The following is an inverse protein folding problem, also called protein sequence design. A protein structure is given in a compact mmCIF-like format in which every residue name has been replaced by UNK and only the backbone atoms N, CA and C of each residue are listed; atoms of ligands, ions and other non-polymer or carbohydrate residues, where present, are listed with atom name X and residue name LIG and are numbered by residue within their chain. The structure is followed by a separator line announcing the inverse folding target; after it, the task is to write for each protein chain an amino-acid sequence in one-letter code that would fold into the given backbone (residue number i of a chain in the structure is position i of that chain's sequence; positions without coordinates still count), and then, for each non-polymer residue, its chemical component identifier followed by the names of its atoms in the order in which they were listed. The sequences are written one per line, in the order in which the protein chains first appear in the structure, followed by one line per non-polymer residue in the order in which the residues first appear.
data_IF_253585719048
#
_entry.id   IF_253585719048
#
_cell.length_a   1.000
_cell.length_b   1.000
_cell.length_c   1.000
_cell.angle_alpha   90.00
_cell.angle_beta   90.00
_cell.angle_gamma   90.00
#
_symmetry.space_group_name_H-M   'P 1'
#
loop_
_entity.id
_entity.type
_entity.pdbx_description
1 polymer ?
#
# COMPACT_ATOMS: atom_id res chain seq x y z
N UNK A 1 -10.48 -10.59 -4.80
CA UNK A 1 -9.28 -10.37 -3.69
C UNK A 1 -7.77 -10.82 -4.56
N UNK A 2 -7.67 -11.01 -5.84
CA UNK A 2 -6.09 -11.06 -6.16
C UNK A 2 -5.79 -9.87 -5.73
N UNK A 3 -6.44 -8.63 -6.61
CA UNK A 3 -5.73 -7.10 -6.53
C UNK A 3 -5.61 -6.50 -5.17
N UNK A 4 -6.31 -7.49 -4.12
CA UNK A 4 -6.35 -6.58 -2.84
C UNK A 4 -4.60 -7.43 -2.05
N UNK A 5 -4.25 -8.81 -2.87
CA UNK A 5 -3.58 -9.35 -2.18
C UNK A 5 -2.07 -8.88 -3.11
N UNK A 6 -2.40 -7.92 -4.10
CA UNK A 6 -0.98 -7.59 -4.95
C UNK A 6 -0.84 -6.37 -4.49
N UNK A 7 -1.54 -5.58 -4.02
CA UNK A 7 -1.47 -4.29 -3.29
C UNK A 7 -0.56 -4.62 -1.85
N UNK A 8 -0.96 -5.51 -1.08
CA UNK A 8 -0.13 -6.07 -0.06
C UNK A 8 1.13 -6.30 -0.05
N UNK A 9 1.25 -7.42 -1.11
CA UNK A 9 2.39 -7.24 -1.41
C UNK A 9 3.39 -6.45 -1.99
N UNK A 10 2.83 -5.62 -2.35
CA UNK A 10 3.36 -4.56 -2.92
C UNK A 10 4.27 -3.49 -1.75
N UNK A 11 3.12 -3.43 -0.78
CA UNK A 11 3.44 -2.28 0.90
C UNK A 11 4.45 -3.25 1.76
N UNK A 12 4.58 -4.80 1.52
CA UNK A 12 5.83 -5.13 1.97
C UNK A 12 6.64 -5.12 1.59
N UNK A 13 6.75 -5.41 0.30
CA UNK A 13 7.82 -4.46 -0.70
C UNK A 13 8.95 -3.26 -0.22
N UNK A 14 7.21 -2.47 0.37
CA UNK A 14 8.42 -0.80 0.54
C UNK A 14 8.61 -1.01 2.00
N UNK A 15 7.83 -1.91 2.80
CA UNK A 15 8.61 -2.18 3.93
C UNK A 15 9.77 -2.66 4.24
N UNK A 16 10.35 -3.53 3.00
CA UNK A 16 11.49 -4.36 3.05
C UNK A 16 12.39 -3.27 2.89
N UNK A 17 11.93 -2.16 1.99
CA UNK A 17 13.02 -1.28 1.36
C UNK A 17 13.14 -0.03 2.07
N UNK A 18 12.02 0.31 3.19
CA UNK A 18 12.57 1.22 3.77
C UNK A 18 12.70 0.85 5.29
N UNK A 19 12.74 -0.17 5.81
CA UNK A 19 13.78 -0.60 6.89
C UNK A 19 14.49 -1.02 6.88
N UNK A 20 15.22 -1.74 5.32
CA UNK A 20 16.68 -2.54 5.13
C UNK A 20 17.38 -1.83 4.45
N UNK A 21 16.78 -0.92 3.58
CA UNK A 21 17.49 -0.37 2.55
C UNK A 21 17.41 1.29 2.34
N UNK A 22 16.70 2.01 3.30
CA UNK A 22 16.47 3.71 3.46
C UNK A 22 18.20 4.55 2.58
N UNK A 23 19.09 4.28 3.04
CA UNK A 23 20.11 5.12 3.27
C UNK A 23 20.65 4.84 1.79
N UNK A 24 20.30 3.42 1.68
CA UNK A 24 20.92 3.10 -0.16
C UNK A 24 20.03 3.53 -1.41
N UNK A 25 18.68 3.49 -0.93
CA UNK A 25 17.47 3.03 -2.38
C UNK A 25 17.15 4.76 -2.23
N UNK A 26 17.15 5.65 -1.52
CA UNK A 26 16.49 6.77 -1.05
C UNK A 26 17.26 7.84 -2.01
N UNK A 27 18.64 7.87 -2.01
CA UNK A 27 19.13 8.50 -2.66
C UNK A 27 19.65 8.06 -4.23
N UNK A 28 19.72 7.29 -4.71
CA UNK A 28 19.55 6.45 -5.70
C UNK A 28 18.26 6.60 -6.39
N UNK A 29 17.82 6.35 -5.87
CA UNK A 29 15.61 7.27 -6.26
C UNK A 29 15.81 8.61 -6.65
N UNK A 30 16.76 9.30 -6.20
CA UNK A 30 16.88 10.86 -6.36
C UNK A 30 15.44 11.54 -4.95
N UNK A 31 15.50 10.78 -4.47
CA UNK A 31 13.75 11.51 -3.10
C UNK A 31 14.79 12.19 -2.40
N UNK A 32 15.80 11.87 -1.80
CA UNK A 32 16.80 13.11 -0.85
C UNK A 32 18.20 12.55 -1.44
N UNK A 33 18.75 12.80 -0.79
CA UNK A 33 20.64 13.30 -1.12
C UNK A 33 21.07 12.26 -0.09
N UNK A 34 22.56 11.45 0.27
CA UNK A 34 23.07 10.50 1.39
C UNK A 34 22.82 11.39 2.80
N UNK A 35 23.00 12.85 2.83
CA UNK A 35 23.35 13.10 4.61
C UNK A 35 21.46 13.25 4.55
N UNK A 36 21.00 13.88 3.80
CA UNK A 36 19.71 13.78 4.46
C UNK A 36 18.84 12.44 4.85
N UNK A 37 19.22 11.53 3.45
CA UNK A 37 18.72 9.75 3.99
C UNK A 37 19.26 9.49 4.95
N UNK A 38 20.75 9.68 5.40
CA UNK A 38 21.13 8.87 6.61
C UNK A 38 20.49 9.76 8.15
N UNK A 39 20.42 11.36 8.22
CA UNK A 39 19.47 12.15 9.24
C UNK A 39 17.97 11.43 9.04
N UNK A 40 17.30 10.77 7.90
CA UNK A 40 15.83 10.46 8.29
C UNK A 40 15.45 8.69 8.27
N UNK A 41 16.65 7.82 8.50
CA UNK A 41 16.72 6.62 8.73
C UNK A 41 16.00 6.25 10.04
N UNK A 42 15.55 6.59 10.36
CA UNK A 42 14.77 6.31 11.86
C UNK A 42 13.41 6.34 11.31
N UNK A 43 12.86 7.74 10.53
CA UNK A 43 11.88 7.94 9.96
C UNK A 43 11.40 6.96 9.34
N UNK A 44 12.21 6.68 7.98
CA UNK A 44 12.40 5.35 6.87
C UNK A 44 11.75 3.85 7.52
N UNK A 45 12.47 3.59 8.60
CA UNK A 45 12.05 2.56 9.26
C UNK A 45 10.12 2.40 9.87
N UNK A 46 10.18 3.61 10.79
CA UNK A 46 8.92 4.06 10.97
C UNK A 46 7.88 3.92 9.65
N UNK A 47 8.10 4.05 8.59
CA UNK A 47 7.08 4.05 7.50
C UNK A 47 7.14 3.35 7.05
N UNK A 48 8.10 2.41 7.04
CA UNK A 48 8.01 0.87 6.42
C UNK A 48 7.28 -0.58 7.43
N UNK A 49 7.48 0.14 9.16
CA UNK A 49 7.03 -0.73 9.69
C UNK A 49 5.42 -0.36 9.11
N UNK A 50 4.96 0.93 9.06
CA UNK A 50 3.07 0.98 8.70
C UNK A 50 2.96 0.66 7.51
N UNK A 51 3.78 0.68 6.49
CA UNK A 51 3.29 -0.28 4.96
C UNK A 51 3.51 -1.63 5.54
N UNK A 52 4.62 -2.43 6.23
CA UNK A 52 4.40 -3.63 6.53
C UNK A 52 2.82 -4.16 7.45
N UNK A 53 2.45 -2.96 8.40
CA UNK A 53 0.95 -3.85 8.55
C UNK A 53 0.01 -3.40 7.58
N UNK A 54 -0.07 -2.01 6.57
CA UNK A 54 -0.92 -2.40 5.67
C UNK A 54 -0.78 -3.57 4.76
N UNK A 55 0.40 -3.90 4.28
CA UNK A 55 0.40 -4.66 3.87
C UNK A 55 0.10 -6.17 3.92
N UNK A 56 0.50 -6.29 4.96
CA UNK A 56 0.15 -7.88 5.59
C UNK A 56 -1.40 -8.17 6.20
N UNK A 57 -2.43 -6.72 6.43
CA UNK A 57 -3.85 -6.50 6.76
C UNK A 57 -4.62 -6.90 5.15
N UNK A 58 -3.66 -6.57 4.58
CA UNK A 58 -4.24 -6.52 2.91
C UNK A 58 -4.08 -7.88 2.52
N UNK A 59 -2.97 -8.90 2.66
CA UNK A 59 -2.71 -10.39 2.60
C UNK A 59 -3.84 -11.24 3.58
N UNK A 60 -3.68 -11.09 4.13
CA UNK A 60 -4.31 -11.39 5.81
C UNK A 60 -5.57 -11.77 4.93
N UNK A 61 -6.39 -10.29 4.86
CA UNK A 61 -7.62 -10.20 4.75
C UNK A 61 -7.82 -10.69 3.15
N UNK A 62 -7.20 -10.94 2.31
CA UNK A 62 -7.15 -11.55 0.97
C UNK A 62 -7.74 -13.05 0.88
N UNK A 63 -6.82 -13.55 2.21
CA UNK A 63 -6.83 -14.87 2.24
C UNK A 63 -7.93 -15.71 3.19
N UNK A 64 -8.44 -14.12 4.03
CA UNK A 64 -9.68 -14.86 5.05
C UNK A 64 -10.76 -14.32 4.32
N UNK A 65 -10.75 -13.81 3.10
CA UNK A 65 -12.26 -13.47 2.64
C UNK A 65 -13.26 -14.43 2.33
N UNK A 66 -12.69 -15.66 1.73
CA UNK A 66 -13.85 -16.35 1.97
C UNK A 66 -14.88 -17.19 2.96
N UNK A 67 -14.02 -17.22 4.36
CA UNK A 67 -14.52 -16.96 5.99
C UNK A 67 -15.40 -16.13 6.39
N UNK A 68 -14.75 -14.98 5.79
CA UNK A 68 -15.46 -13.46 6.22
C UNK A 68 -16.59 -13.24 5.30
N UNK A 69 -17.10 -14.26 4.75
CA UNK A 69 -18.26 -13.49 3.30
C UNK A 69 -17.68 -12.26 2.71
N UNK A 70 -18.72 -12.33 1.34
CA UNK A 70 -18.37 -10.80 0.92
C UNK A 70 -18.49 -9.72 1.51
N UNK A 71 -19.80 -9.40 2.04
CA UNK A 71 -19.99 -8.31 2.42
C UNK A 71 -18.87 -7.67 3.65
N UNK A 72 -18.58 -8.44 4.60
CA UNK A 72 -17.97 -8.08 5.60
C UNK A 72 -15.80 -7.69 4.93
N UNK A 73 -15.68 -8.95 4.06
CA UNK A 73 -14.47 -8.64 3.24
C UNK A 73 -14.45 -7.44 2.67
N UNK A 74 -15.35 -7.38 1.79
CA UNK A 74 -15.56 -6.01 0.71
C UNK A 74 -15.54 -4.93 1.74
N UNK A 75 -15.89 -4.62 3.00
CA UNK A 75 -15.97 -3.36 3.73
C UNK A 75 -14.48 -3.20 3.80
N UNK A 76 -13.60 -4.36 4.76
CA UNK A 76 -12.65 -4.20 5.07
C UNK A 76 -12.19 -3.83 3.99
N UNK A 77 -11.74 -4.43 2.64
CA UNK A 77 -10.62 -3.97 1.57
C UNK A 77 -11.06 -2.75 1.76
N UNK A 78 -12.33 -2.14 1.33
CA UNK A 78 -12.92 -0.56 1.38
C UNK A 78 -11.62 0.15 2.02
N UNK A 79 -11.99 -0.26 3.18
CA UNK A 79 -11.46 0.50 4.49
C UNK A 79 -9.73 1.34 3.94
N UNK A 80 -9.21 -0.04 4.20
CA UNK A 80 -7.86 -0.22 4.17
C UNK A 80 -7.38 0.02 2.72
N UNK A 81 -7.73 -0.36 1.52
CA UNK A 81 -7.27 0.60 0.45
C UNK A 81 -7.57 1.88 0.44
N UNK A 82 -8.36 2.39 0.45
CA UNK A 82 -9.24 3.90 1.36
C UNK A 82 -7.58 4.69 1.55
N UNK A 83 -7.36 3.88 2.97
CA UNK A 83 -6.19 4.42 3.68
C UNK A 83 -5.05 4.79 2.78
N UNK A 84 -4.65 3.47 2.19
CA UNK A 84 -3.39 3.30 1.09
C UNK A 84 -3.54 4.28 0.00
N UNK A 85 -4.45 4.74 -0.56
CA UNK A 85 -4.86 6.14 -1.63
C UNK A 85 -4.89 7.44 -1.12
N UNK A 86 -5.40 7.51 0.31
CA UNK A 86 -5.28 9.05 1.26
C UNK A 86 -3.48 8.60 1.52
N UNK A 87 -3.02 8.19 2.21
CA UNK A 87 -1.43 7.62 2.24
C UNK A 87 -0.43 8.03 1.12
N UNK A 88 -1.06 7.56 -0.08
CA UNK A 88 0.31 7.82 -1.69
C UNK A 88 -0.64 9.45 -2.09
N UNK A 89 -1.84 9.67 -1.63
CA UNK A 89 -1.96 11.44 -2.00
C UNK A 89 -1.04 12.09 -1.14
N UNK A 90 -0.81 12.37 -0.22
CA UNK A 90 -0.23 12.44 1.13
C UNK A 90 1.31 12.95 0.69
N UNK A 91 1.59 11.78 0.49
CA UNK A 91 3.29 11.30 0.05
C UNK A 91 3.46 12.42 -1.17
N UNK A 92 2.59 11.81 -1.80
CA UNK A 92 2.60 12.87 -3.13
C UNK A 92 2.84 14.30 -3.32
N UNK A 93 2.51 14.82 -2.16
CA UNK A 93 1.66 16.57 -1.70
C UNK A 93 2.99 16.70 -1.14
N UNK A 94 4.17 15.73 -0.18
CA UNK A 94 4.74 16.53 1.01
C UNK A 94 6.19 15.68 0.73
N UNK A 95 6.40 14.59 -0.48
CA UNK A 95 7.68 13.92 -0.52
C UNK A 95 7.98 13.85 -2.17
N UNK A 96 6.92 13.55 -3.09
CA UNK A 96 7.38 13.28 -4.02
C UNK A 96 5.66 13.09 -5.19
N UNK A 97 6.00 13.36 -5.98
CA UNK A 97 4.68 13.33 -6.85
C UNK A 97 4.27 11.83 -7.36
N UNK A 98 5.64 11.05 -7.66
CA UNK A 98 5.90 9.88 -7.87
C UNK A 98 4.97 8.47 -7.19
N UNK A 99 5.24 9.07 -5.83
CA UNK A 99 4.43 8.21 -4.91
C UNK A 99 2.97 7.95 -5.46
N UNK A 100 2.25 8.79 -5.45
CA UNK A 100 0.61 8.25 -6.06
C UNK A 100 0.62 6.95 -6.70
N UNK A 101 1.43 7.32 -7.70
CA UNK A 101 1.66 6.34 -9.06
C UNK A 101 1.77 5.05 -8.24
N UNK A 102 2.42 4.46 -7.38
CA UNK A 102 2.91 3.10 -6.88
C UNK A 102 2.22 3.19 -5.74
N UNK A 103 1.76 4.03 -4.85
CA UNK A 103 0.53 3.58 -4.00
C UNK A 103 -0.79 3.76 -4.08
N UNK A 104 -0.99 5.20 -4.75
CA UNK A 104 -2.61 5.63 -4.88
C UNK A 104 -3.44 4.48 -6.42
N UNK A 105 -2.47 4.57 -7.17
CA UNK A 105 -2.91 3.90 -8.74
C UNK A 105 -3.42 3.17 -8.43
N UNK A 106 -2.59 1.56 -7.63
CA UNK A 106 -2.51 0.22 -7.73
C UNK A 106 -3.60 0.12 -6.64
N UNK A 107 -4.16 0.78 -5.44
CA UNK A 107 -5.13 0.91 -4.90
C UNK A 107 -6.41 1.08 -5.06
N UNK A 108 -6.16 2.38 -6.32
CA UNK A 108 -7.80 2.81 -6.37
C UNK A 108 -8.30 1.70 -7.80
N UNK A 109 -7.50 0.87 -8.60
CA UNK A 109 -7.79 -0.14 -9.67
C UNK A 109 -8.32 -1.40 -8.91
N UNK A 110 -7.30 -1.72 -7.50
CA UNK A 110 -8.64 -2.79 -7.04
C UNK A 110 -9.77 -2.48 -5.94
N UNK A 111 -9.85 -1.40 -5.91
CA UNK A 111 -11.05 -0.44 -5.19
C UNK A 111 -12.20 -0.99 -6.68
N UNK A 112 -11.70 -0.12 -7.85
CA UNK A 112 -12.86 -0.34 -8.91
C UNK A 112 -13.12 -1.89 -9.53
N UNK A 113 -11.86 -2.66 -9.56
CA UNK A 113 -12.61 -4.22 -9.92
C UNK A 113 -13.41 -4.97 -8.47
N UNK A 114 -12.91 -4.48 -7.23
CA UNK A 114 -13.90 -4.65 -5.79
C UNK A 114 -15.35 -4.35 -6.25
N UNK A 115 -15.48 -3.33 -6.31
CA UNK A 115 -16.58 -2.84 -6.89
C UNK A 115 -17.40 -3.35 -8.18
N UNK A 116 -17.16 -3.01 -9.17
CA UNK A 116 -17.65 -3.71 -10.13
C UNK A 116 -18.29 -5.07 -10.42
N UNK A 117 -17.04 -6.14 -9.56
CA UNK A 117 -17.25 -7.07 -9.19
C UNK A 117 -18.82 -7.42 -8.95
N UNK A 118 -19.61 -6.53 -7.78
CA UNK A 118 -20.48 -6.36 -7.32
C UNK A 118 -21.97 -6.37 -7.58
N UNK A 119 -21.67 -5.52 -9.20
CA UNK A 119 -23.06 -5.62 -10.20
C UNK A 119 -23.37 -6.39 -10.91
N UNK A 120 -22.60 -7.79 -11.20
CA UNK A 120 -22.94 -8.89 -11.61
C UNK A 120 -24.14 -9.17 -11.07
N UNK A 121 -25.42 -9.38 -12.31
CA UNK A 121 -26.88 -10.06 -11.63
C UNK A 121 -26.33 -11.73 -11.76
N UNK A 122 -26.69 -11.93 -10.13
CA UNK A 122 -26.60 -14.02 -10.49
C UNK A 122 -27.82 -14.15 -11.44
N UNK A 123 -27.32 -14.91 -12.75
CA UNK A 123 -27.88 -15.40 -13.59
C UNK A 123 -28.26 -17.08 -12.70
#
# INVERSE_FOLDING_TARGET
MGLVAAVGILHVAFMVAEVGFWTTLVPKLKIYGEAQAAATAEVGKNMGAYNGIFGLLLLWLAWKAPELGARPARAFATSLLAGVVVAGVVGGLTIRWTIPVFQSVPALIALATLWSASESPKR
#
